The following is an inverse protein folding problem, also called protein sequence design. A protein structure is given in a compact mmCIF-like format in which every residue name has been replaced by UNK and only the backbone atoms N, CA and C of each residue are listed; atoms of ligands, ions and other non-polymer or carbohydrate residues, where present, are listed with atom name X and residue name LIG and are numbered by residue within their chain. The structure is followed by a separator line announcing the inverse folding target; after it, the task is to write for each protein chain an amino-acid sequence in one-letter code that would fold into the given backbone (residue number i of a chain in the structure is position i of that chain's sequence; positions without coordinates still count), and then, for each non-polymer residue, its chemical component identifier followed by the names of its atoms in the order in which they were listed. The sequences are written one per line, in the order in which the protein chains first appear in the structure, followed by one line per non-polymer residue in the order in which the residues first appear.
data_IF_802127037275
#
_entry.id   IF_802127037275
#
_cell.length_a   1.000
_cell.length_b   1.000
_cell.length_c   1.000
_cell.angle_alpha   90.00
_cell.angle_beta   90.00
_cell.angle_gamma   90.00
#
_symmetry.space_group_name_H-M   'P 1'
#
loop_
_entity.id
_entity.type
_entity.pdbx_description
1 polymer ?
#
# COMPACT_ATOMS: atom_id res chain seq x y z
N UNK A 1 74.74 21.54 60.42
CA UNK A 1 73.60 22.05 60.46
C UNK A 1 73.29 22.13 59.03
N UNK A 2 72.37 21.89 58.46
CA UNK A 2 71.12 21.82 57.64
C UNK A 2 71.46 22.69 56.20
N UNK A 3 70.70 22.49 54.64
CA UNK A 3 69.97 21.44 54.34
C UNK A 3 69.18 22.28 53.45
N UNK A 4 68.38 21.47 52.28
CA UNK A 4 67.76 22.13 51.04
C UNK A 4 68.52 23.14 50.25
N UNK A 5 67.81 23.39 48.74
CA UNK A 5 66.73 22.93 48.48
C UNK A 5 67.06 22.73 46.97
N UNK A 6 66.77 21.54 46.29
CA UNK A 6 66.20 21.10 44.70
C UNK A 6 66.01 22.26 44.40
N UNK A 7 65.54 23.01 43.36
CA UNK A 7 64.57 23.75 42.28
C UNK A 7 64.45 22.91 40.91
N UNK A 8 63.33 22.11 41.18
CA UNK A 8 62.62 21.68 39.71
C UNK A 8 62.17 22.90 38.82
N UNK A 9 63.15 22.63 37.79
CA UNK A 9 62.40 23.48 36.51
C UNK A 9 61.16 22.40 36.34
N UNK A 10 59.67 22.89 35.88
CA UNK A 10 58.84 22.66 35.15
C UNK A 10 59.08 22.56 33.42
N UNK A 11 59.50 20.48 33.37
CA UNK A 11 59.56 19.99 32.29
C UNK A 11 58.42 20.82 31.29
N UNK A 12 58.54 21.24 30.61
CA UNK A 12 57.05 21.89 29.62
C UNK A 12 56.85 20.76 28.40
N UNK A 13 56.44 19.49 28.15
CA UNK A 13 56.06 18.24 27.87
C UNK A 13 55.07 18.84 26.69
N UNK A 14 55.63 20.09 25.82
CA UNK A 14 54.90 19.91 24.23
C UNK A 14 55.21 18.78 23.21
N UNK A 15 54.00 18.22 24.07
CA UNK A 15 53.98 17.00 22.79
C UNK A 15 52.67 16.88 22.57
N UNK A 16 51.40 17.21 22.19
CA UNK A 16 50.08 16.91 22.40
C UNK A 16 48.95 17.43 21.14
N UNK A 17 49.48 18.29 19.99
CA UNK A 17 49.11 18.76 18.75
C UNK A 17 48.46 17.76 17.77
N UNK A 18 49.79 16.82 17.40
CA UNK A 18 49.73 16.19 16.33
C UNK A 18 49.00 15.11 16.34
N UNK A 19 48.72 14.02 17.57
CA UNK A 19 47.40 13.20 17.63
C UNK A 19 46.35 13.64 18.01
N UNK A 20 45.95 14.66 18.55
CA UNK A 20 44.58 15.61 18.65
C UNK A 20 44.43 15.54 17.38
N UNK A 21 45.04 16.13 16.52
CA UNK A 21 44.37 16.49 14.69
C UNK A 21 43.51 15.37 14.26
N UNK A 22 44.72 14.33 14.18
CA UNK A 22 44.31 12.72 13.74
C UNK A 22 43.08 12.33 14.24
N UNK A 23 43.17 12.39 15.29
CA UNK A 23 41.75 11.87 16.05
C UNK A 23 40.46 12.87 15.71
N UNK A 24 41.00 13.84 15.04
CA UNK A 24 39.73 15.00 14.81
C UNK A 24 39.55 14.53 13.38
N UNK A 25 40.13 14.61 12.45
CA UNK A 25 39.89 13.88 11.19
C UNK A 25 39.28 12.66 11.31
N UNK A 26 39.43 11.58 12.22
CA UNK A 26 38.85 10.60 11.77
C UNK A 26 37.67 10.49 12.46
N UNK A 27 37.32 10.95 13.72
CA UNK A 27 36.02 11.64 14.01
C UNK A 27 35.43 12.17 13.12
N UNK A 28 35.71 13.15 12.53
CA UNK A 28 35.07 13.91 11.31
C UNK A 28 34.90 13.15 9.96
N UNK A 29 35.45 12.14 9.61
CA UNK A 29 35.26 11.04 8.38
C UNK A 29 34.13 10.07 9.13
N UNK A 30 34.22 9.67 10.19
CA UNK A 30 33.18 8.91 10.94
C UNK A 30 31.94 9.50 10.94
N UNK A 31 31.76 10.91 11.23
CA UNK A 31 30.50 11.08 11.65
C UNK A 31 29.66 11.78 10.22
N UNK A 32 30.73 11.99 8.78
CA UNK A 32 30.37 12.33 7.20
C UNK A 32 29.67 11.08 7.19
N UNK A 33 30.41 9.75 7.21
CA UNK A 33 29.77 8.59 6.75
C UNK A 33 28.53 8.19 7.46
N UNK A 34 28.40 8.52 8.85
CA UNK A 34 27.25 8.40 9.41
C UNK A 34 26.27 9.13 9.09
N UNK A 35 26.97 10.05 8.56
CA UNK A 35 25.45 11.49 8.12
C UNK A 35 24.91 10.84 6.87
N UNK A 36 25.72 10.11 5.76
CA UNK A 36 25.70 9.81 4.72
C UNK A 36 24.49 8.74 4.80
N UNK A 37 25.35 7.61 5.27
CA UNK A 37 24.38 6.15 5.43
C UNK A 37 23.02 7.02 6.17
N UNK A 38 22.99 7.61 6.82
CA UNK A 38 21.23 7.99 7.93
C UNK A 38 20.56 8.38 6.55
N UNK A 39 21.30 9.04 5.89
CA UNK A 39 20.75 10.14 4.42
C UNK A 39 20.05 8.92 3.81
N UNK A 40 20.83 7.58 3.71
CA UNK A 40 20.87 6.96 2.05
C UNK A 40 19.33 5.63 2.50
N UNK A 41 19.60 5.57 4.12
CA UNK A 41 18.34 4.99 4.57
C UNK A 41 17.40 5.32 4.68
N UNK A 42 17.01 6.95 4.96
CA UNK A 42 15.78 7.52 4.68
C UNK A 42 14.92 7.35 3.56
N UNK A 43 16.24 7.45 2.64
CA UNK A 43 15.44 7.33 1.25
C UNK A 43 15.35 6.20 1.31
N UNK A 44 15.75 5.25 1.27
CA UNK A 44 14.94 4.06 0.77
C UNK A 44 14.10 4.08 2.14
N UNK A 45 14.09 4.11 3.13
CA UNK A 45 12.77 3.87 4.16
C UNK A 45 11.51 4.71 3.46
N UNK A 46 11.55 5.95 2.49
CA UNK A 46 10.48 6.52 2.13
C UNK A 46 10.10 5.61 0.85
N UNK A 47 10.88 5.54 -0.17
CA UNK A 47 10.68 4.45 -0.81
C UNK A 47 10.19 2.96 -0.67
N UNK A 48 10.71 2.15 0.40
CA UNK A 48 9.64 1.53 1.26
C UNK A 48 8.19 1.69 1.26
N UNK A 49 7.82 2.51 1.78
CA UNK A 49 6.59 2.90 2.57
C UNK A 49 5.66 3.63 1.13
N UNK A 50 6.16 4.25 0.09
CA UNK A 50 5.74 4.58 -0.77
C UNK A 50 5.37 2.76 -1.61
N UNK A 51 6.05 2.06 -1.30
CA UNK A 51 5.61 0.59 -2.48
C UNK A 51 4.49 -0.36 -1.60
N UNK A 52 4.93 -0.22 0.19
CA UNK A 52 4.03 -0.94 0.15
C UNK A 52 2.61 -0.13 0.84
N UNK A 53 2.35 1.38 0.76
CA UNK A 53 0.90 1.73 -0.05
C UNK A 53 0.78 1.44 -0.92
N UNK A 54 1.60 1.40 -2.18
CA UNK A 54 0.87 0.76 -3.12
C UNK A 54 0.45 -0.31 -3.25
N UNK A 55 0.95 -1.55 -2.83
CA UNK A 55 0.68 -2.43 -2.63
C UNK A 55 -0.65 -2.93 -2.03
N UNK A 56 -0.94 -2.32 -1.05
CA UNK A 56 -2.02 -1.86 -0.03
C UNK A 56 -3.89 -1.35 -1.01
N UNK A 57 -3.12 -0.32 -1.80
CA UNK A 57 -4.18 0.32 -2.38
C UNK A 57 -4.70 -0.91 -3.65
N UNK A 58 -3.39 -1.31 -4.58
CA UNK A 58 -3.95 -2.61 -4.97
C UNK A 58 -4.37 -3.59 -4.82
N UNK A 59 -4.01 -4.05 -3.35
CA UNK A 59 -5.01 -5.47 -2.49
C UNK A 59 -6.28 -4.85 -2.28
N UNK A 60 -6.73 -3.41 -2.00
CA UNK A 60 -7.89 -3.03 -1.61
C UNK A 60 -8.62 -2.99 -3.19
N UNK A 61 -7.98 -2.66 -4.19
CA UNK A 61 -8.65 -2.66 -5.35
C UNK A 61 -9.07 -4.07 -5.77
N UNK A 62 -8.22 -5.46 -5.83
CA UNK A 62 -8.25 -6.07 -5.63
C UNK A 62 -9.36 -7.12 -5.21
N UNK A 63 -9.52 -6.67 -3.96
CA UNK A 63 -10.95 -7.67 -3.09
C UNK A 63 -12.47 -6.72 -3.94
N UNK A 64 -12.01 -5.30 -3.98
CA UNK A 64 -13.21 -5.20 -4.76
C UNK A 64 -13.60 -5.39 -5.85
N UNK A 65 -12.70 -5.32 -6.63
CA UNK A 65 -12.89 -6.01 -7.88
C UNK A 65 -13.58 -7.65 -8.15
N UNK A 66 -13.09 -8.46 -7.16
CA UNK A 66 -13.37 -9.62 -6.57
C UNK A 66 -14.44 -9.57 -6.23
N UNK A 67 -15.46 -8.86 -5.59
CA UNK A 67 -16.54 -8.92 -4.74
C UNK A 67 -17.38 -8.40 -5.95
N UNK A 68 -17.11 -7.24 -6.96
CA UNK A 68 -17.97 -6.95 -8.02
C UNK A 68 -18.17 -7.92 -8.90
N UNK A 69 -17.65 -8.37 -9.27
CA UNK A 69 -17.48 -9.79 -10.71
C UNK A 69 -18.30 -10.67 -9.94
N UNK A 70 -17.91 -11.09 -8.25
CA UNK A 70 -18.93 -12.22 -7.72
C UNK A 70 -20.47 -11.59 -8.16
N UNK A 71 -20.97 -10.71 -7.54
CA UNK A 71 -22.26 -9.37 -7.49
C UNK A 71 -22.60 -9.62 -9.23
N UNK A 72 -21.98 -9.06 -9.97
CA UNK A 72 -21.80 -9.18 -11.11
C UNK A 72 -23.25 -10.68 -11.68
N UNK A 73 -21.79 -11.58 -11.80
CA UNK A 73 -22.36 -12.67 -11.87
C UNK A 73 -23.62 -13.68 -11.29
N UNK A 74 -23.86 -13.02 -10.20
CA UNK A 74 -25.25 -13.82 -9.52
C UNK A 74 -26.03 -12.91 -9.72
N UNK A 75 -26.32 -11.49 -10.24
CA UNK A 75 -27.01 -10.06 -10.42
C UNK A 75 -27.77 -11.07 -11.78
N UNK A 76 -26.92 -11.55 -12.61
CA UNK A 76 -27.32 -11.34 -14.18
C UNK A 76 -27.88 -13.21 -14.18
N UNK A 77 -27.73 -13.92 -12.64
CA UNK A 77 -28.70 -15.47 -12.78
C UNK A 77 -30.06 -14.88 -12.83
N UNK A 78 -30.69 -13.63 -12.75
CA UNK A 78 -31.75 -13.60 -12.07
C UNK A 78 -32.57 -14.24 -11.22
N UNK A 79 -31.50 -15.02 -9.95
CA UNK A 79 -32.29 -15.45 -8.90
C UNK A 79 -32.23 -14.84 -7.65
N UNK A 80 -33.09 -14.61 -6.65
CA UNK A 80 -32.74 -13.43 -5.98
C UNK A 80 -32.44 -14.00 -4.60
N UNK A 81 -31.97 -15.38 -4.56
CA UNK A 81 -31.49 -16.23 -3.41
C UNK A 81 -29.75 -15.99 -3.64
N UNK A 82 -29.47 -16.11 -4.84
CA UNK A 82 -28.45 -15.57 -5.00
C UNK A 82 -27.32 -14.32 -4.50
N UNK A 83 -28.01 -13.27 -4.93
CA UNK A 83 -27.81 -11.80 -4.92
C UNK A 83 -28.08 -11.34 -3.26
N UNK A 84 -28.93 -11.78 -2.84
CA UNK A 84 -29.65 -11.10 -1.47
C UNK A 84 -28.05 -10.38 -0.17
N UNK A 85 -27.11 -11.26 -0.36
CA UNK A 85 -26.31 -11.77 0.99
C UNK A 85 -25.14 -10.47 0.32
N UNK A 86 -24.86 -10.06 -1.03
CA UNK A 86 -24.37 -8.70 -1.51
C UNK A 86 -24.86 -7.61 -1.21
N UNK A 87 -26.65 -7.30 -0.93
CA UNK A 87 -27.41 -6.19 -0.48
C UNK A 87 -27.25 -5.84 0.65
N UNK A 88 -27.17 -4.56 0.98
CA UNK A 88 -27.26 -3.76 2.16
C UNK A 88 -28.87 -4.30 2.93
N UNK A 89 -28.93 -4.19 3.85
CA UNK A 89 -30.43 -4.20 4.97
C UNK A 89 -31.58 -3.24 4.22
N UNK A 90 -31.31 -1.87 3.39
CA UNK A 90 -32.32 -1.20 3.06
C UNK A 90 -32.69 -1.40 1.47
N UNK A 91 -31.42 -1.97 0.45
CA UNK A 91 -32.08 -2.50 -0.68
C UNK A 91 -32.51 -3.95 -0.92
N UNK A 92 -32.45 -4.47 0.63
CA UNK A 92 -33.10 -5.94 0.38
C UNK A 92 -34.38 -6.08 0.48
N UNK A 93 -35.04 -4.54 1.54
CA UNK A 93 -36.32 -4.16 1.55
C UNK A 93 -36.72 -3.62 0.46
N UNK A 94 -36.22 -2.67 -0.38
CA UNK A 94 -36.49 -2.20 -1.14
C UNK A 94 -37.19 -2.89 -2.85
N UNK A 95 -35.99 -4.01 -3.06
CA UNK A 95 -36.11 -4.86 -4.10
C UNK A 95 -35.54 -4.40 -5.14
N UNK A 96 -34.63 -5.76 -5.91
CA UNK A 96 -33.80 -5.18 -6.92
C UNK A 96 -34.90 -6.20 -8.30
N UNK A 97 -34.69 -5.24 -9.55
CA UNK A 97 -35.05 -5.45 -10.42
C UNK A 97 -34.10 -6.82 -11.22
N UNK A 98 -34.34 -7.49 -11.28
CA UNK A 98 -33.14 -8.70 -11.75
C UNK A 98 -32.98 -9.17 -13.01
N UNK A 99 -31.80 -9.06 -14.15
CA UNK A 99 -31.98 -9.47 -14.98
C UNK A 99 -32.28 -11.06 -15.69
N UNK A 100 -33.35 -10.81 -16.36
CA UNK A 100 -33.87 -12.46 -16.56
C UNK A 100 -33.13 -12.75 -18.26
N UNK A 101 -33.01 -13.59 -18.49
CA UNK A 101 -33.08 -14.37 -19.58
C UNK A 101 -31.46 -13.82 -20.80
N UNK A 102 -30.46 -13.22 -20.18
CA UNK A 102 -29.46 -12.89 -20.56
C UNK A 102 -28.10 -12.84 -19.73
N UNK A 103 -26.93 -13.64 -20.73
CA UNK A 103 -26.05 -14.17 -19.76
C UNK A 103 -25.21 -13.51 -19.58
N UNK A 104 -24.43 -12.75 -18.76
CA UNK A 104 -22.89 -12.08 -19.06
C UNK A 104 -21.91 -12.85 -19.51
N UNK A 105 -21.60 -12.70 -20.37
CA UNK A 105 -20.46 -13.67 -20.95
C UNK A 105 -18.76 -13.00 -20.73
N UNK A 106 -18.60 -11.55 -20.11
CA UNK A 106 -17.46 -11.54 -19.89
C UNK A 106 -18.07 -9.91 -18.96
N UNK A 107 -17.00 -9.73 -17.67
CA UNK A 107 -16.84 -8.63 -16.83
C UNK A 107 -15.57 -7.82 -17.13
N UNK A 108 -14.95 -6.90 -17.44
CA UNK A 108 -14.29 -6.07 -17.51
C UNK A 108 -14.29 -4.71 -16.49
N UNK A 109 -13.69 -4.16 -15.73
CA UNK A 109 -13.60 -3.76 -14.10
C UNK A 109 -12.75 -2.66 -15.08
N UNK A 110 -12.98 -1.59 -15.06
CA UNK A 110 -13.14 -0.24 -15.79
C UNK A 110 -12.23 0.90 -14.86
N UNK A 111 -13.24 1.00 -13.77
CA UNK A 111 -12.79 2.03 -12.49
C UNK A 111 -13.05 1.73 -11.55
N UNK A 112 -12.30 2.34 -10.71
CA UNK A 112 -13.02 2.69 -8.79
C UNK A 112 -12.48 4.11 -8.76
N UNK A 113 -13.96 4.93 -8.37
CA UNK A 113 -13.80 5.95 -7.41
C UNK A 113 -14.27 6.05 -5.98
N UNK A 114 -13.95 6.45 -5.08
CA UNK A 114 -13.51 6.76 -4.14
C UNK A 114 -13.98 8.04 -3.45
N UNK A 115 -15.28 8.10 -2.85
CA UNK A 115 -16.10 9.52 -2.38
C UNK A 115 -16.16 9.35 -0.54
N UNK A 116 -15.63 9.93 0.00
CA UNK A 116 -15.55 9.71 1.41
C UNK A 116 -15.97 7.78 1.89
N UNK A 117 -17.04 7.78 2.29
CA UNK A 117 -17.19 6.00 2.60
C UNK A 117 -17.98 5.11 1.98
N UNK A 118 -17.82 6.18 0.27
CA UNK A 118 -18.92 5.65 -0.92
C UNK A 118 -17.64 5.02 -1.92
N UNK A 119 -17.82 3.70 -2.20
CA UNK A 119 -16.83 3.09 -3.39
C UNK A 119 -17.70 3.53 -4.24
N UNK A 120 -17.37 3.75 -5.49
CA UNK A 120 -18.17 3.27 -6.84
C UNK A 120 -17.50 2.45 -7.57
N UNK A 121 -17.75 1.66 -8.10
CA UNK A 121 -17.24 0.93 -9.50
C UNK A 121 -17.61 0.70 -10.33
N UNK A 122 -16.86 1.11 -11.63
CA UNK A 122 -17.97 1.12 -12.81
C UNK A 122 -16.92 -0.56 -13.62
N UNK A 123 -18.02 -1.37 -13.91
CA UNK A 123 -17.81 -2.62 -14.96
C UNK A 123 -18.53 -2.48 -16.65
N UNK A 124 -17.38 -3.00 -16.84
CA UNK A 124 -18.24 -2.99 -18.59
C UNK A 124 -18.65 -4.50 -18.96
N UNK A 125 -19.81 -4.39 -19.34
CA UNK A 125 -20.60 -6.08 -19.12
C UNK A 125 -21.01 -6.67 -20.60
N UNK A 126 -19.91 -7.60 -20.85
CA UNK A 126 -20.41 -8.06 -22.60
C UNK A 126 -21.87 -9.43 -22.13
N UNK A 127 -22.82 -9.28 -22.93
CA UNK A 127 -23.94 -9.78 -22.71
C UNK A 127 -24.49 -10.58 -23.71
N UNK A 128 -25.01 -11.92 -23.25
CA UNK A 128 -25.21 -12.42 -24.73
C UNK A 128 -26.96 -13.05 -24.32
N UNK A 129 -27.57 -12.43 -25.45
CA UNK A 129 -29.34 -13.09 -25.37
C UNK A 129 -29.24 -14.12 -25.71
N UNK A 130 -30.07 -14.89 -24.53
CA UNK A 130 -30.28 -16.11 -25.06
C UNK A 130 -31.89 -15.89 -25.64
N UNK A 131 -32.24 -16.55 -27.46
CA UNK A 131 -32.86 -16.96 -27.72
C UNK A 131 -33.47 -18.12 -27.15
N UNK A 132 -35.11 -17.69 -27.09
CA UNK A 132 -35.81 -18.98 -26.54
C UNK A 132 -36.29 -19.96 -27.70
N UNK A 133 -36.38 -20.64 -28.54
CA UNK A 133 -37.12 -21.47 -29.34
C UNK A 133 -38.07 -22.00 -28.43
N UNK A 134 -39.15 -21.47 -28.51
CA UNK A 134 -40.62 -22.43 -28.31
C UNK A 134 -40.71 -23.55 -29.30
N UNK A 135 -39.85 -24.98 -28.78
CA UNK A 135 -40.78 -26.10 -29.19
C UNK A 135 -42.29 -26.33 -28.91
N UNK A 136 -43.08 -26.17 -30.29
CA UNK A 136 -44.45 -26.18 -30.13
C UNK A 136 -44.28 -28.21 -30.13
N UNK A 137 -45.24 -28.23 -29.26
CA UNK A 137 -44.94 -29.57 -28.65
C UNK A 137 -46.33 -29.96 -29.52
N UNK A 138 -46.32 -30.81 -30.61
CA UNK A 138 -47.15 -31.64 -31.50
C UNK A 138 -47.65 -32.73 -31.02
#
# INVERSE_FOLDING_TARGET
MISKSVSDKPVKTRKSGFSSLVLTIVICLITIASIVSISLVQIQSKKINELENRIQLEEKQGKIEVFGRFFIANFYTGKSENIIDFLSSEMKTEGLELKKGVQAQSTIYESLTESQDIIQVTFVILQQKTRIILKRLE
#
